data_IF_974509058017
#
_entry.id   IF_974509058017
#
_cell.length_a   1.000
_cell.length_b   1.000
_cell.length_c   1.000
_cell.angle_alpha   90.00
_cell.angle_beta   90.00
_cell.angle_gamma   90.00
#
_symmetry.space_group_name_H-M   'P 1'
#
loop_
_entity.id
_entity.type
_entity.pdbx_description
1 polymer ?
#
# COMPACT_ATOMS: atom_id res chain seq x y z
N UNK A 1 -19.21 -82.50 91.75
CA UNK A 1 -18.20 -80.99 91.90
C UNK A 1 -17.27 -81.21 90.96
N UNK A 2 -16.88 -80.78 89.38
CA UNK A 2 -17.07 -79.36 88.89
C UNK A 2 -15.23 -79.69 88.52
N UNK A 3 -14.96 -79.86 87.33
CA UNK A 3 -13.75 -79.20 86.91
C UNK A 3 -13.39 -79.46 85.07
N UNK A 4 -13.79 -77.83 84.70
CA UNK A 4 -13.79 -77.64 83.26
C UNK A 4 -12.79 -77.40 82.73
N UNK A 5 -12.34 -77.51 81.76
CA UNK A 5 -11.62 -77.82 80.87
C UNK A 5 -11.41 -76.52 79.64
N UNK A 6 -10.50 -75.75 80.58
CA UNK A 6 -10.09 -74.38 79.91
C UNK A 6 -9.30 -74.64 78.14
N UNK A 7 -10.24 -74.52 77.26
CA UNK A 7 -9.53 -73.98 76.00
C UNK A 7 -8.58 -72.55 75.76
N UNK A 8 -7.46 -73.07 75.60
CA UNK A 8 -6.02 -71.91 75.56
C UNK A 8 -6.65 -70.88 74.13
N UNK A 9 -6.27 -69.41 74.05
CA UNK A 9 -6.46 -68.94 72.97
C UNK A 9 -5.26 -68.59 72.49
N UNK A 10 -4.68 -69.10 71.94
CA UNK A 10 -3.05 -68.73 71.60
C UNK A 10 -2.81 -69.45 69.53
N UNK A 11 -3.88 -70.04 69.44
CA UNK A 11 -3.80 -70.40 67.80
C UNK A 11 -4.34 -68.87 66.87
N UNK A 12 -5.03 -68.39 67.33
CA UNK A 12 -5.67 -67.14 66.34
C UNK A 12 -4.90 -65.93 65.99
N UNK A 13 -4.09 -65.37 66.66
CA UNK A 13 -2.99 -63.98 66.39
C UNK A 13 -2.19 -64.46 65.35
N UNK A 14 -1.11 -65.43 65.31
CA UNK A 14 -0.22 -65.61 64.39
C UNK A 14 -0.92 -65.75 62.61
N UNK A 15 -1.64 -66.33 62.83
CA UNK A 15 -2.58 -66.61 61.38
C UNK A 15 -2.95 -65.10 60.78
N UNK A 16 -3.90 -64.54 61.63
CA UNK A 16 -3.87 -62.67 61.28
C UNK A 16 -3.01 -62.21 60.77
N UNK A 17 -1.76 -62.19 61.44
CA UNK A 17 -0.85 -61.39 61.52
C UNK A 17 0.28 -61.60 60.64
N UNK A 18 0.36 -63.00 60.07
CA UNK A 18 0.71 -63.14 58.59
C UNK A 18 -0.10 -63.00 57.03
N UNK A 19 -1.50 -62.90 57.50
CA UNK A 19 -2.28 -62.50 56.43
C UNK A 19 -2.51 -61.21 56.44
N UNK A 20 -2.39 -60.64 57.10
CA UNK A 20 -2.50 -58.52 57.28
C UNK A 20 -0.87 -58.21 56.57
N UNK A 21 0.11 -58.83 56.52
CA UNK A 21 1.70 -58.81 56.08
C UNK A 21 1.96 -59.29 54.58
N UNK A 22 1.21 -60.30 54.08
CA UNK A 22 0.52 -60.79 52.71
C UNK A 22 0.04 -59.30 52.23
N UNK A 23 -1.29 -58.90 52.59
CA UNK A 23 -2.15 -58.10 52.24
C UNK A 23 -1.68 -57.00 51.75
N UNK A 24 -0.69 -56.83 52.94
CA UNK A 24 -0.07 -55.52 52.69
C UNK A 24 1.26 -55.27 52.15
N UNK A 25 1.57 -56.05 51.96
CA UNK A 25 3.06 -56.46 50.57
C UNK A 25 1.90 -56.65 48.99
N UNK A 26 0.96 -57.19 49.10
CA UNK A 26 0.41 -57.21 47.82
C UNK A 26 -0.54 -55.91 47.48
N UNK A 27 -0.59 -55.22 47.86
CA UNK A 27 -1.20 -53.81 48.10
C UNK A 27 -0.54 -52.84 47.70
N UNK A 28 1.28 -53.14 48.34
CA UNK A 28 2.26 -52.13 48.07
C UNK A 28 2.58 -52.41 46.42
N UNK A 29 3.05 -54.02 46.17
CA UNK A 29 3.32 -54.17 44.30
C UNK A 29 2.16 -53.62 43.83
N UNK A 30 0.81 -53.59 44.36
CA UNK A 30 -0.13 -53.28 42.90
C UNK A 30 -0.04 -51.92 42.96
N UNK A 31 0.16 -51.19 44.49
CA UNK A 31 0.30 -49.77 44.18
C UNK A 31 1.63 -49.15 43.02
N UNK A 32 2.58 -49.89 43.18
CA UNK A 32 3.72 -49.33 42.29
C UNK A 32 3.94 -49.82 41.20
N UNK A 33 3.13 -50.87 40.89
CA UNK A 33 2.79 -51.38 39.50
C UNK A 33 1.57 -49.90 38.65
N UNK A 34 0.96 -49.83 39.67
CA UNK A 34 0.09 -48.66 38.92
C UNK A 34 0.73 -47.20 39.05
N UNK A 35 1.19 -47.04 39.84
CA UNK A 35 2.38 -46.28 40.08
C UNK A 35 3.11 -46.34 38.26
N UNK A 36 3.79 -47.34 38.29
CA UNK A 36 4.77 -47.17 37.26
C UNK A 36 3.91 -47.25 35.79
N UNK A 37 2.95 -47.93 35.55
CA UNK A 37 2.04 -48.05 34.73
C UNK A 37 1.30 -46.26 34.30
N UNK A 38 1.23 -45.68 35.65
CA UNK A 38 0.37 -44.13 34.94
C UNK A 38 1.66 -43.10 34.48
N UNK A 39 2.83 -43.39 35.40
CA UNK A 39 3.78 -42.89 34.90
C UNK A 39 4.35 -42.98 33.21
N UNK A 40 4.23 -44.26 32.98
CA UNK A 40 4.48 -44.69 31.47
C UNK A 40 3.55 -44.01 30.90
N UNK A 41 2.26 -43.93 30.77
CA UNK A 41 1.03 -43.35 30.47
C UNK A 41 1.52 -41.57 30.03
N UNK A 42 2.41 -41.10 31.27
CA UNK A 42 2.34 -39.47 31.39
C UNK A 42 3.56 -39.30 30.53
N UNK A 43 4.72 -40.01 30.75
CA UNK A 43 5.94 -39.85 29.47
C UNK A 43 5.36 -40.08 27.96
N UNK A 44 4.40 -41.50 27.64
CA UNK A 44 4.11 -41.44 26.61
C UNK A 44 3.11 -40.28 26.32
N UNK A 45 2.06 -39.69 26.90
CA UNK A 45 1.49 -38.30 26.88
C UNK A 45 2.55 -37.09 26.36
N UNK A 46 3.71 -36.68 26.95
CA UNK A 46 4.50 -36.05 27.13
C UNK A 46 4.97 -36.18 25.74
N UNK A 47 6.03 -37.12 25.29
CA UNK A 47 6.39 -37.40 24.21
C UNK A 47 5.68 -37.51 22.96
N UNK A 48 3.95 -37.79 22.93
CA UNK A 48 3.42 -37.41 21.90
C UNK A 48 2.96 -35.94 22.01
N UNK A 49 3.01 -35.38 23.00
CA UNK A 49 2.86 -33.64 23.05
C UNK A 49 4.58 -32.73 22.42
N UNK A 50 5.55 -33.45 22.75
CA UNK A 50 6.89 -33.02 22.04
C UNK A 50 6.70 -33.68 20.64
N UNK A 51 6.46 -34.64 19.67
CA UNK A 51 6.43 -34.61 18.69
C UNK A 51 5.52 -33.95 18.21
N UNK A 52 3.80 -32.98 18.91
CA UNK A 52 3.27 -31.85 17.99
C UNK A 52 3.91 -30.63 18.05
N UNK A 53 3.98 -30.45 19.25
CA UNK A 53 5.17 -29.22 19.20
C UNK A 53 6.26 -28.98 18.42
N UNK A 54 7.19 -30.01 17.92
CA UNK A 54 8.06 -29.99 17.10
C UNK A 54 7.13 -29.68 15.89
N UNK A 55 6.28 -30.57 15.54
CA UNK A 55 5.70 -29.94 13.72
C UNK A 55 4.72 -28.88 13.73
N UNK A 56 4.29 -28.44 14.81
CA UNK A 56 3.52 -27.24 15.26
C UNK A 56 4.83 -26.20 15.01
N UNK A 57 6.16 -26.33 16.05
CA UNK A 57 7.04 -25.43 15.14
C UNK A 57 7.81 -25.40 13.77
N UNK A 58 7.73 -26.35 13.22
CA UNK A 58 8.22 -26.69 11.74
C UNK A 58 7.26 -25.74 10.95
N UNK A 59 6.03 -26.45 11.48
CA UNK A 59 4.72 -25.06 10.52
C UNK A 59 5.05 -23.84 10.43
N UNK A 60 4.77 -23.21 12.00
CA UNK A 60 5.34 -22.08 12.15
C UNK A 60 6.50 -21.15 11.45
N UNK A 61 7.52 -22.12 11.13
CA UNK A 61 8.69 -21.52 10.36
C UNK A 61 8.66 -21.87 8.84
N UNK A 62 7.98 -22.89 8.63
CA UNK A 62 7.58 -22.72 7.06
C UNK A 62 6.48 -21.42 6.60
N UNK A 63 5.35 -21.30 7.84
CA UNK A 63 4.92 -19.93 6.99
C UNK A 63 5.21 -18.45 7.56
N UNK A 64 6.26 -18.58 8.47
CA UNK A 64 6.75 -17.69 8.73
C UNK A 64 7.88 -17.26 7.35
N UNK A 65 8.54 -17.98 6.46
CA UNK A 65 9.45 -18.16 5.44
C UNK A 65 8.41 -17.71 4.48
N UNK A 66 6.99 -18.27 4.58
CA UNK A 66 6.19 -17.49 3.36
C UNK A 66 5.96 -16.60 3.25
N UNK A 67 5.63 -15.66 4.74
CA UNK A 67 5.30 -14.52 4.97
C UNK A 67 6.31 -13.62 4.08
N UNK A 68 7.60 -13.54 4.31
CA UNK A 68 9.06 -12.85 4.53
C UNK A 68 8.82 -13.26 2.28
N UNK A 69 8.58 -14.09 2.21
CA UNK A 69 8.63 -14.35 0.70
C UNK A 69 7.51 -13.52 -0.15
N UNK A 70 6.34 -13.39 0.74
CA UNK A 70 5.09 -12.47 0.17
C UNK A 70 5.62 -10.82 0.45
N UNK A 71 5.87 -10.56 1.43
CA UNK A 71 6.56 -9.45 1.76
C UNK A 71 7.49 -8.76 0.86
N UNK A 72 8.38 -9.59 0.35
CA UNK A 72 9.50 -9.21 -0.46
C UNK A 72 8.87 -9.24 -2.05
N UNK A 73 7.88 -10.14 -2.32
CA UNK A 73 6.84 -9.77 -3.98
C UNK A 73 6.31 -8.44 -3.48
N UNK A 74 5.38 -8.35 -2.52
CA UNK A 74 4.66 -7.12 -2.17
C UNK A 74 5.40 -5.74 -2.40
N UNK A 75 6.35 -5.79 -2.05
CA UNK A 75 7.42 -4.16 -1.94
C UNK A 75 7.82 -4.21 -3.79
N UNK A 76 8.39 -5.30 -4.33
CA UNK A 76 8.24 -5.47 -6.07
C UNK A 76 7.11 -5.28 -6.81
N UNK A 77 6.21 -5.89 -5.99
CA UNK A 77 5.02 -4.99 -7.05
C UNK A 77 4.29 -3.66 -6.48
N UNK A 78 4.29 -3.73 -5.87
CA UNK A 78 4.16 -2.10 -5.17
C UNK A 78 4.92 -0.69 -6.15
N UNK A 79 6.59 -1.10 -6.39
CA UNK A 79 7.58 -0.89 -6.99
C UNK A 79 6.98 -0.63 -8.83
N UNK A 80 6.29 -1.71 -8.87
CA UNK A 80 6.32 -1.87 -10.55
C UNK A 80 5.02 -1.14 -10.62
N UNK A 81 4.15 -1.47 -9.92
CA UNK A 81 2.90 -0.43 -9.75
C UNK A 81 3.25 1.06 -9.86
N UNK A 82 4.11 1.61 -8.92
CA UNK A 82 4.20 2.95 -8.96
C UNK A 82 5.00 3.41 -10.05
N UNK A 83 5.67 2.39 -11.02
CA UNK A 83 6.79 2.89 -11.96
C UNK A 83 5.92 3.35 -13.20
N UNK A 84 4.30 1.89 -13.10
CA UNK A 84 3.36 1.96 -14.26
C UNK A 84 2.42 3.41 -14.08
N UNK A 85 2.25 3.58 -12.77
CA UNK A 85 1.44 4.68 -12.41
C UNK A 85 1.80 6.10 -12.65
N UNK A 86 3.47 6.16 -12.40
CA UNK A 86 3.88 7.45 -12.96
C UNK A 86 3.97 7.19 -14.49
N UNK A 87 4.41 6.60 -15.06
CA UNK A 87 4.32 6.57 -16.48
C UNK A 87 3.09 7.00 -17.29
N UNK A 88 1.85 6.48 -16.50
CA UNK A 88 0.18 6.92 -17.15
C UNK A 88 0.51 8.31 -17.08
N UNK A 89 0.76 8.93 -15.76
CA UNK A 89 0.26 10.57 -15.52
C UNK A 89 1.47 10.77 -16.35
N UNK A 90 2.58 10.88 -17.05
CA UNK A 90 3.32 11.45 -17.82
C UNK A 90 2.14 11.70 -19.18
N UNK A 91 1.81 10.02 -19.72
CA UNK A 91 0.86 10.82 -20.73
C UNK A 91 -0.23 11.17 -20.23
N UNK A 92 -1.13 11.20 -19.18
CA UNK A 92 -1.88 12.30 -19.00
C UNK A 92 -2.09 13.38 -19.20
N UNK A 93 -0.76 14.27 -18.84
CA UNK A 93 -0.34 14.98 -18.89
C UNK A 93 0.00 15.30 -20.46
N UNK A 94 0.60 14.91 -21.03
CA UNK A 94 0.74 15.25 -22.54
C UNK A 94 -0.59 15.19 -23.34
N UNK A 95 -1.37 14.43 -22.96
CA UNK A 95 -2.84 14.67 -23.55
C UNK A 95 -3.48 16.04 -22.92
N UNK A 96 -3.37 15.68 -21.65
CA UNK A 96 -4.59 17.18 -21.10
C UNK A 96 -4.00 18.57 -22.27
N UNK A 97 -2.17 18.48 -22.20
CA UNK A 97 -1.63 19.98 -23.46
C UNK A 97 -2.13 19.50 -24.69
N UNK A 98 -2.52 18.28 -25.26
CA UNK A 98 -2.92 18.31 -26.72
C UNK A 98 -4.55 18.79 -26.89
N UNK A 99 -5.00 18.64 -25.25
CA UNK A 99 -6.67 18.40 -25.40
C UNK A 99 -6.70 19.98 -25.42
N UNK A 100 -5.84 20.73 -25.12
CA UNK A 100 -6.00 22.18 -24.25
C UNK A 100 -5.19 22.59 -25.67
N UNK A 101 -4.47 22.30 -26.78
CA UNK A 101 -4.32 22.91 -27.51
C UNK A 101 -5.39 22.35 -28.84
N UNK A 102 -5.96 21.28 -29.09
CA UNK A 102 -7.16 21.18 -29.98
C UNK A 102 -8.27 22.66 -29.69
N UNK A 103 -8.67 22.22 -28.48
CA UNK A 103 -9.34 23.33 -27.93
C UNK A 103 -9.49 24.62 -28.06
N UNK A 104 -8.01 25.40 -28.15
CA UNK A 104 -7.86 26.62 -28.61
C UNK A 104 -8.34 26.53 -30.04
N UNK A 105 -7.38 25.58 -30.99
CA UNK A 105 -7.18 25.85 -32.23
C UNK A 105 -8.59 25.70 -33.08
N UNK A 106 -9.92 25.21 -32.37
CA UNK A 106 -10.96 24.87 -32.46
C UNK A 106 -11.78 26.34 -32.31
N UNK A 107 -11.44 27.39 -31.34
CA UNK A 107 -11.51 28.08 -30.99
C UNK A 107 -11.64 29.40 -31.70
N UNK A 108 -10.26 29.51 -32.74
CA UNK A 108 -9.49 30.13 -33.54
C UNK A 108 -10.34 30.12 -34.38
N UNK A 109 -10.65 27.92 -35.28
CA UNK A 109 -10.91 28.23 -36.11
C UNK A 109 -12.44 28.83 -36.97
N UNK A 110 -13.78 28.81 -35.24
CA UNK A 110 -15.14 29.17 -35.18
C UNK A 110 -14.70 30.52 -35.52
N UNK A 111 -13.97 31.38 -35.14
CA UNK A 111 -13.31 32.79 -34.91
C UNK A 111 -13.09 32.92 -36.59
N UNK A 112 -12.38 32.22 -37.12
CA UNK A 112 -11.99 32.57 -38.92
C UNK A 112 -12.77 32.09 -39.71
N UNK A 113 -13.88 31.53 -39.37
CA UNK A 113 -14.87 30.68 -40.52
C UNK A 113 -15.88 32.26 -40.13
N UNK A 114 -16.34 32.60 -39.43
CA UNK A 114 -17.36 33.60 -39.36
C UNK A 114 -16.97 34.59 -39.99
N UNK A 115 -15.80 35.24 -40.13
CA UNK A 115 -15.19 36.54 -40.81
C UNK A 115 -14.95 35.96 -42.45
N UNK A 116 -14.58 34.48 -42.43
CA UNK A 116 -14.38 34.14 -44.19
C UNK A 116 -16.23 33.89 -44.67
N UNK A 117 -16.68 33.68 -43.65
CA UNK A 117 -18.10 33.36 -44.51
C UNK A 117 -18.84 35.04 -44.93
N UNK A 118 -18.23 35.63 -43.62
CA UNK A 118 -18.94 37.44 -44.08
C UNK A 118 -17.88 37.60 -45.87
N UNK A 119 -16.80 37.39 -46.00
CA UNK A 119 -16.16 37.87 -47.28
C UNK A 119 -16.46 36.78 -48.24
N UNK A 120 -17.24 35.55 -48.54
CA UNK A 120 -17.30 35.30 -48.85
C UNK A 120 -18.69 35.56 -49.22
N UNK A 121 -19.70 35.81 -48.28
CA UNK A 121 -20.82 36.12 -48.48
C UNK A 121 -21.19 37.80 -49.08
N UNK A 122 -19.93 38.42 -48.73
CA UNK A 122 -19.96 39.71 -49.36
C UNK A 122 -19.58 39.77 -51.23
N UNK A 123 -18.34 38.71 -51.49
CA UNK A 123 -18.46 38.25 -53.11
C UNK A 123 -19.36 37.79 -53.29
N UNK A 124 -19.96 36.99 -53.33
CA UNK A 124 -21.36 36.26 -53.76
C UNK A 124 -22.26 37.27 -54.41
N UNK A 125 -23.02 38.17 -52.97
CA UNK A 125 -23.22 39.50 -53.54
C UNK A 125 -22.98 40.77 -54.42
N UNK A 126 -21.40 40.58 -54.55
CA UNK A 126 -20.58 41.76 -55.41
C UNK A 126 -21.14 40.83 -57.03
N UNK A 127 -20.89 39.36 -57.13
CA UNK A 127 -21.10 38.35 -57.99
C UNK A 127 -22.75 38.32 -58.25
N UNK A 128 -23.76 38.00 -57.67
CA UNK A 128 -25.08 37.99 -58.41
C UNK A 128 -25.95 39.00 -57.91
N UNK A 129 -26.04 40.18 -57.41
CA UNK A 129 -26.21 41.64 -57.26
C UNK A 129 -25.27 42.95 -57.15
N UNK A 130 -24.40 43.03 -57.71
CA UNK A 130 -23.24 44.51 -57.94
C UNK A 130 -24.25 45.46 -57.23
N UNK A 131 -23.72 45.80 -56.40
CA UNK A 131 -24.75 47.38 -55.91
C UNK A 131 -24.72 48.64 -57.11
N UNK A 132 -25.39 49.19 -57.23
CA UNK A 132 -26.10 50.09 -58.85
C UNK A 132 -24.68 50.41 -59.30
N UNK A 133 -24.20 51.40 -57.74
CA UNK A 133 -22.88 52.09 -58.21
C UNK A 133 -21.63 50.81 -59.18
N UNK A 134 -21.30 49.54 -58.98
CA UNK A 134 -20.65 48.72 -59.81
C UNK A 134 -21.39 48.65 -61.11
N UNK A 135 -22.75 48.07 -61.28
CA UNK A 135 -23.38 48.02 -62.54
C UNK A 135 -23.51 49.07 -63.81
N UNK A 136 -23.45 50.24 -62.86
CA UNK A 136 -23.35 51.82 -63.66
C UNK A 136 -21.83 52.43 -63.54
N UNK A 137 -21.08 51.91 -62.82
CA UNK A 137 -19.51 52.66 -63.32
C UNK A 137 -18.62 52.01 -63.97
N UNK A 138 -18.94 51.22 -64.94
CA UNK A 138 -17.70 50.68 -65.92
C UNK A 138 -17.95 51.09 -66.53
N UNK A 139 -18.50 52.54 -66.88
CA UNK A 139 -18.54 53.24 -68.03
C UNK A 139 -17.18 53.97 -68.22
N UNK A 140 -16.16 54.39 -67.68
CA UNK A 140 -14.89 55.18 -67.92
C UNK A 140 -13.82 53.96 -67.21
N UNK A 141 -12.86 53.78 -68.46
CA UNK A 141 -11.27 53.31 -68.33
C UNK A 141 -10.79 52.89 -67.00
N UNK A 142 -10.65 55.08 -66.20
CA UNK A 142 -9.57 54.91 -64.95
C UNK A 142 -10.49 53.74 -63.68
N UNK A 143 -11.88 54.06 -63.72
CA UNK A 143 -12.28 53.10 -62.70
C UNK A 143 -12.27 51.63 -62.59
N UNK A 144 -12.25 50.87 -63.73
CA UNK A 144 -11.51 49.88 -64.28
C UNK A 144 -10.52 49.64 -63.71
N UNK A 145 -9.83 50.27 -64.33
CA UNK A 145 -7.93 50.31 -63.55
C UNK A 145 -7.90 50.60 -62.16
N UNK A 146 -8.98 50.94 -61.43
CA UNK A 146 -8.81 51.15 -60.15
C UNK A 146 -9.15 49.96 -59.40
N UNK A 147 -10.27 49.32 -59.83
CA UNK A 147 -10.52 48.20 -59.13
C UNK A 147 -9.89 47.54 -59.28
N UNK A 148 -9.09 47.60 -60.63
CA UNK A 148 -7.97 45.88 -60.91
C UNK A 148 -7.11 46.18 -60.08
N UNK A 149 -6.18 47.51 -59.53
CA UNK A 149 -5.21 47.58 -58.86
C UNK A 149 -5.88 47.12 -57.52
N UNK A 150 -6.95 47.30 -57.24
CA UNK A 150 -6.98 47.10 -55.60
C UNK A 150 -7.31 44.81 -55.55
N UNK A 151 -8.13 45.19 -56.61
CA UNK A 151 -8.35 43.50 -56.77
C UNK A 151 -6.86 42.54 -56.91
N UNK A 152 -5.79 42.81 -57.58
CA UNK A 152 -4.57 42.36 -57.97
C UNK A 152 -4.20 42.65 -56.59
N UNK A 153 -4.13 43.90 -55.48
CA UNK A 153 -3.71 43.76 -54.23
C UNK A 153 -3.79 42.65 -52.85
N UNK A 154 -5.74 42.24 -53.31
CA UNK A 154 -6.53 41.57 -52.57
C UNK A 154 -6.40 40.21 -52.78
N UNK A 155 -6.10 39.55 -53.91
CA UNK A 155 -6.30 38.11 -54.63
C UNK A 155 -5.30 37.65 -53.40
N UNK A 156 -3.79 37.55 -53.87
CA UNK A 156 -2.41 37.29 -53.35
C UNK A 156 -2.79 37.40 -51.86
N UNK A 157 -3.31 38.04 -51.16
CA UNK A 157 -3.80 38.14 -49.85
C UNK A 157 -4.81 36.99 -49.09
N UNK A 158 -5.93 37.06 -49.86
CA UNK A 158 -6.87 36.03 -49.92
C UNK A 158 -6.31 34.19 -50.16
N UNK A 159 -4.97 34.11 -50.77
CA UNK A 159 -4.71 32.52 -51.40
C UNK A 159 -4.11 32.31 -50.16
N UNK A 160 -2.83 33.57 -49.56
CA UNK A 160 -2.28 33.30 -48.60
C UNK A 160 -2.76 33.21 -47.35
N UNK A 161 -3.71 33.79 -47.07
CA UNK A 161 -5.06 33.13 -46.03
C UNK A 161 -5.16 31.94 -45.99
N UNK A 162 -6.19 31.67 -46.84
CA UNK A 162 -6.61 30.26 -47.92
C UNK A 162 -5.33 29.21 -47.23
N UNK A 163 -4.30 29.34 -47.76
CA UNK A 163 -3.42 28.47 -47.82
C UNK A 163 -2.62 28.06 -45.56
N UNK A 164 -2.74 29.76 -45.56
CA UNK A 164 -2.37 29.50 -44.22
C UNK A 164 -3.64 28.94 -42.82
N UNK A 165 -4.92 28.49 -43.73
CA UNK A 165 -5.54 28.17 -43.29
C UNK A 165 -5.87 26.33 -43.47
N UNK A 166 -5.79 26.42 -44.35
CA UNK A 166 -5.42 24.77 -44.48
C UNK A 166 -4.32 24.01 -43.78
N UNK A 167 -3.17 24.39 -43.75
CA UNK A 167 -1.82 24.18 -43.09
C UNK A 167 -2.51 24.01 -41.63
N UNK A 168 -3.16 24.89 -41.29
CA UNK A 168 -3.96 24.75 -39.70
C UNK A 168 -4.55 23.74 -39.65
N UNK A 169 -5.55 23.56 -40.71
CA UNK A 169 -6.14 22.80 -40.52
C UNK A 169 -6.16 21.43 -40.91
N UNK A 170 -4.52 20.70 -41.22
CA UNK A 170 -4.21 19.65 -41.32
C UNK A 170 -3.45 19.64 -40.35
N UNK A 171 -2.19 20.45 -39.09
CA UNK A 171 -1.54 20.94 -38.03
C UNK A 171 -2.98 19.86 -37.15
N UNK A 172 -4.11 20.45 -36.97
CA UNK A 172 -5.45 20.02 -35.62
C UNK A 172 -5.79 18.73 -36.50
N UNK A 173 -5.74 18.30 -37.35
CA UNK A 173 -6.27 17.48 -37.51
C UNK A 173 -4.90 16.22 -37.23
N UNK A 174 -4.20 16.46 -37.54
CA UNK A 174 -2.88 15.41 -36.68
C UNK A 174 -2.76 15.51 -35.25
N UNK A 175 -3.16 16.86 -33.90
CA UNK A 175 -3.12 17.01 -33.08
C UNK A 175 -4.67 16.29 -32.42
N UNK A 176 -5.29 15.78 -33.18
CA UNK A 176 -6.89 15.27 -33.09
C UNK A 176 -5.80 13.48 -33.36
N UNK A 177 -5.45 13.50 -34.14
CA UNK A 177 -5.02 12.14 -34.07
C UNK A 177 -4.03 11.44 -33.02
N UNK A 178 -3.08 12.26 -33.13
CA UNK A 178 -2.33 12.04 -31.46
C UNK A 178 -3.03 12.11 -30.47
N UNK A 179 -4.13 13.07 -29.89
CA UNK A 179 -4.77 12.86 -29.11
C UNK A 179 -5.57 11.50 -28.36
N UNK A 180 -5.81 10.72 -29.85
CA UNK A 180 -6.71 9.99 -29.84
C UNK A 180 -6.10 8.33 -29.30
N UNK A 181 -4.18 8.44 -30.27
CA UNK A 181 -3.57 7.37 -29.53
C UNK A 181 -3.57 7.68 -28.53
N UNK A 182 -3.22 8.75 -27.81
CA UNK A 182 -2.60 8.99 -26.34
C UNK A 182 -3.93 8.26 -25.49
N UNK A 183 -4.80 8.23 -26.25
CA UNK A 183 -5.85 8.02 -25.00
C UNK A 183 -6.10 6.68 -25.28
N UNK A 184 -6.16 5.76 -26.54
CA UNK A 184 -5.77 4.56 -26.25
C UNK A 184 -4.26 3.98 -25.71
N UNK A 185 -3.85 4.79 -25.89
CA UNK A 185 -2.31 4.22 -24.72
C UNK A 185 -2.61 4.50 -23.26
N UNK A 186 -3.47 5.30 -22.63
CA UNK A 186 -3.90 5.27 -21.51
C UNK A 186 -4.59 4.43 -20.68
N UNK A 187 -5.75 3.80 -22.23
CA UNK A 187 -6.41 3.04 -21.73
C UNK A 187 -5.80 1.27 -21.11
N UNK A 188 -5.26 1.23 -21.99
CA UNK A 188 -4.09 0.35 -22.50
C UNK A 188 -3.59 0.32 -20.85
N UNK A 189 -2.69 1.19 -20.91
CA UNK A 189 -1.85 1.18 -19.26
C UNK A 189 -2.93 0.90 -18.34
N UNK A 190 -3.90 1.74 -18.15
CA UNK A 190 -5.26 1.47 -17.61
C UNK A 190 -5.48 0.15 -16.71
N UNK A 191 -5.29 -0.96 -17.68
CA UNK A 191 -5.91 -1.85 -17.68
C UNK A 191 -4.95 -2.82 -17.41
N UNK A 192 -3.64 -2.97 -17.36
CA UNK A 192 -2.57 -2.95 -17.17
C UNK A 192 -2.03 -2.93 -15.47
N UNK A 193 -2.18 -1.32 -15.08
CA UNK A 193 -2.21 -1.06 -13.86
C UNK A 193 -3.32 -1.63 -12.98
N UNK A 194 -5.24 -1.89 -13.53
CA UNK A 194 -5.92 -2.61 -12.67
C UNK A 194 -5.41 -4.72 -12.53
N UNK A 195 -4.95 -4.80 -13.45
CA UNK A 195 -4.14 -6.33 -13.52
C UNK A 195 -2.90 -6.56 -12.22
N UNK A 196 -1.62 -5.44 -12.17
CA UNK A 196 -0.94 -4.96 -10.90
C UNK A 196 -1.75 -4.75 -9.75
N UNK A 197 -2.77 -4.27 -9.53
CA UNK A 197 -3.29 -4.06 -8.44
C UNK A 197 -4.07 -5.16 -7.89
N UNK A 198 -4.78 -5.56 -8.48
CA UNK A 198 -5.28 -6.99 -8.10
C UNK A 198 -4.83 -8.18 -8.21
N UNK A 199 -3.27 -7.98 -8.54
CA UNK A 199 -2.32 -8.97 -7.94
C UNK A 199 -1.79 -8.88 -7.02
N UNK A 200 -1.46 -6.93 -6.15
CA UNK A 200 -1.16 -7.19 -5.05
C UNK A 200 -1.89 -6.95 -4.10
N UNK A 201 -3.62 -6.97 -4.27
CA UNK A 201 -4.36 -6.67 -3.52
C UNK A 201 -4.31 -8.81 -2.45
N UNK A 202 -4.22 -9.39 -3.90
CA UNK A 202 -3.96 -10.98 -3.93
C UNK A 202 -2.88 -11.40 -2.87
N UNK A 203 -1.56 -10.79 -3.14
CA UNK A 203 -0.72 -10.69 -2.24
C UNK A 203 -1.03 -10.60 -0.56
N UNK A 204 -1.68 -9.34 -0.54
CA UNK A 204 -2.08 -8.36 0.59
C UNK A 204 -2.80 -9.07 1.56
N UNK A 205 -3.71 -10.07 0.96
CA UNK A 205 -5.00 -10.59 1.40
C UNK A 205 -4.39 -12.26 2.14
N UNK A 206 -3.58 -12.68 1.08
CA UNK A 206 -2.91 -13.74 0.82
C UNK A 206 -2.06 -13.66 2.87
N UNK A 207 -1.18 -12.75 3.23
CA UNK A 207 -0.59 -12.07 4.10
C UNK A 207 -1.49 -12.32 4.94
N UNK A 208 -2.71 -10.80 5.36
CA UNK A 208 -3.51 -11.41 6.56
C UNK A 208 -3.84 -12.78 6.45
N UNK A 209 -4.50 -13.54 5.84
CA UNK A 209 -4.86 -14.87 6.30
C UNK A 209 -4.17 -15.45 6.72
N UNK A 210 -2.72 -15.95 6.08
CA UNK A 210 -1.86 -16.37 6.86
C UNK A 210 -1.51 -16.31 8.56
N UNK A 211 -1.78 -14.69 8.97
CA UNK A 211 -1.40 -14.24 10.19
C UNK A 211 -2.84 -14.52 10.85
N UNK A 212 -3.84 -14.59 10.32
CA UNK A 212 -4.76 -15.09 10.98
C UNK A 212 -4.90 -15.98 11.47
N UNK A 213 -4.76 -17.26 10.39
CA UNK A 213 -4.49 -18.83 10.81
C UNK A 213 -3.54 -18.74 12.20
N UNK A 214 -2.41 -17.81 11.74
CA UNK A 214 -1.44 -18.38 12.67
C UNK A 214 -1.92 -17.74 14.36
N UNK A 215 -2.76 -16.77 14.66
CA UNK A 215 -3.22 -16.40 15.76
C UNK A 215 -4.20 -16.89 16.34
N UNK A 216 -5.26 -17.46 15.87
CA UNK A 216 -6.10 -18.73 16.01
C UNK A 216 -5.42 -19.66 17.00
N UNK A 217 -4.40 -20.62 16.22
CA UNK A 217 -3.74 -21.47 16.67
C UNK A 217 -3.06 -21.80 18.10
N UNK A 218 -2.93 -20.50 18.17
CA UNK A 218 -1.51 -20.11 19.02
C UNK A 218 -2.64 -19.96 20.58
N UNK A 219 -3.58 -19.23 20.84
CA UNK A 219 -4.57 -18.66 21.48
C UNK A 219 -4.99 -20.21 22.30
N UNK A 220 -5.37 -21.44 21.37
CA UNK A 220 -5.80 -22.82 21.61
C UNK A 220 -4.37 -23.03 22.31
N UNK A 221 -3.19 -23.48 21.99
CA UNK A 221 -2.63 -24.12 22.90
C UNK A 221 -1.85 -23.41 24.17
N UNK A 222 -2.03 -21.90 24.46
CA UNK A 222 -1.78 -20.82 25.49
C UNK A 222 -3.24 -21.57 26.33
N UNK A 223 -4.39 -21.45 25.61
CA UNK A 223 -5.58 -21.83 26.82
C UNK A 223 -5.18 -23.19 27.00
N UNK A 224 -4.89 -24.37 26.94
CA UNK A 224 -4.03 -25.54 26.92
C UNK A 224 -3.07 -25.59 28.33
N UNK A 225 -2.14 -24.69 28.02
CA UNK A 225 -1.03 -24.45 29.08
C UNK A 225 -1.66 -23.79 30.27
N UNK A 226 -2.71 -23.29 29.84
CA UNK A 226 -3.03 -22.04 31.44
C UNK A 226 -3.78 -23.74 31.87
N UNK A 227 -4.89 -24.35 31.50
CA UNK A 227 -5.38 -25.69 32.17
C UNK A 227 -4.26 -26.40 32.75
N UNK A 228 -3.02 -26.46 31.88
CA UNK A 228 -2.16 -27.37 32.83
C UNK A 228 -1.19 -26.93 34.24
N UNK A 229 -1.74 -25.22 34.49
CA UNK A 229 -0.95 -24.34 34.94
C UNK A 229 -2.01 -24.83 36.49
N UNK A 230 -3.39 -25.00 36.20
CA UNK A 230 -4.92 -25.03 37.52
C UNK A 230 -4.48 -26.10 37.68
N UNK A 231 -3.54 -27.35 37.27
CA UNK A 231 -3.75 -28.91 37.70
C UNK A 231 -2.27 -29.28 37.97
N UNK A 232 -1.50 -27.74 38.50
CA UNK A 232 0.12 -28.28 38.97
C UNK A 232 -0.53 -27.63 40.72
N UNK A 233 -0.29 -28.87 41.63
CA UNK A 233 -0.37 -28.77 43.15
C UNK A 233 0.20 -28.28 44.20
N UNK A 234 1.78 -28.47 43.66
CA UNK A 234 3.17 -27.39 44.40
C UNK A 234 3.71 -26.77 43.18
N UNK A 235 4.39 -25.70 44.23
CA UNK A 235 5.04 -24.83 43.12
C UNK A 235 6.22 -24.92 42.70
N UNK A 236 6.90 -25.98 42.81
CA UNK A 236 7.78 -26.28 42.57
C UNK A 236 7.92 -27.37 41.05
N UNK A 237 6.56 -27.91 41.03
CA UNK A 237 6.38 -28.58 39.73
C UNK A 237 6.26 -27.25 38.79
N UNK A 238 5.51 -26.66 39.48
CA UNK A 238 5.08 -25.35 38.55
C UNK A 238 6.20 -24.38 37.46
N UNK A 239 7.61 -24.39 38.85
CA UNK A 239 9.00 -23.28 38.50
C UNK A 239 9.61 -24.48 37.44
N UNK A 240 9.65 -25.97 37.56
CA UNK A 240 10.54 -26.97 36.94
C UNK A 240 9.45 -26.95 35.32
N UNK A 241 8.58 -27.05 35.39
CA UNK A 241 6.98 -26.87 34.41
C UNK A 241 7.64 -25.87 33.29
N UNK A 242 7.83 -24.45 34.20
CA UNK A 242 7.78 -22.96 33.60
C UNK A 242 9.12 -23.56 32.94
N UNK A 243 10.68 -23.40 33.46
CA UNK A 243 11.42 -23.78 33.28
C UNK A 243 11.87 -24.56 32.21
N UNK A 244 11.01 -25.46 31.95
CA UNK A 244 10.76 -25.94 30.62
C UNK A 244 10.18 -25.51 28.88
N UNK A 245 9.13 -24.87 30.19
CA UNK A 245 8.32 -24.16 28.83
C UNK A 245 8.56 -22.85 28.27
N UNK A 246 9.50 -22.13 28.90
CA UNK A 246 10.51 -21.01 28.84
C UNK A 246 11.71 -21.07 27.51
N UNK A 247 12.10 -22.77 27.52
CA UNK A 247 13.09 -23.19 26.77
C UNK A 247 11.95 -23.40 25.44
N UNK A 248 11.08 -23.85 25.16
CA UNK A 248 10.54 -24.40 24.14
C UNK A 248 10.28 -23.10 22.70
N UNK A 249 9.97 -23.43 21.92
CA UNK A 249 10.10 -22.25 20.85
C UNK A 249 8.56 -22.39 20.44
N UNK A 250 7.62 -21.17 21.25
CA UNK A 250 6.62 -20.93 21.06
C UNK A 250 5.94 -21.22 19.49
N UNK A 251 5.05 -21.77 18.77
CA UNK A 251 4.73 -22.35 17.83
C UNK A 251 4.22 -21.28 17.17
N UNK A 252 4.52 -20.37 16.36
CA UNK A 252 3.94 -19.27 15.67
C UNK A 252 4.37 -17.64 16.35
N UNK A 253 5.33 -17.51 17.35
CA UNK A 253 6.11 -16.16 18.26
C UNK A 253 6.68 -16.17 16.67
N UNK A 254 7.50 -16.97 15.77
CA UNK A 254 8.35 -16.33 14.32
C UNK A 254 7.43 -15.78 13.59
N UNK A 255 6.33 -16.10 13.52
CA UNK A 255 5.27 -15.47 12.44
C UNK A 255 4.49 -13.97 12.79
N UNK A 256 4.66 -13.85 14.47
CA UNK A 256 3.63 -12.02 14.77
C UNK A 256 5.22 -11.43 14.92
N UNK A 257 6.35 -12.40 15.05
CA UNK A 257 7.78 -11.83 14.99
C UNK A 257 8.08 -11.15 13.71
N UNK A 258 8.28 -12.72 12.82
CA UNK A 258 8.34 -11.80 11.10
C UNK A 258 7.51 -10.44 10.79
N UNK A 259 6.37 -9.64 11.83
CA UNK A 259 6.15 -8.86 11.30
C UNK A 259 6.61 -7.53 12.29
N UNK A 260 6.44 -8.03 13.75
CA UNK A 260 6.39 -7.01 14.99
C UNK A 260 8.07 -7.54 15.18
N UNK A 261 8.84 -8.39 14.67
CA UNK A 261 10.28 -8.35 15.12
C UNK A 261 10.85 -7.44 14.17
N UNK A 262 11.55 -6.19 14.40
CA UNK A 262 12.60 -5.17 13.68
C UNK A 262 13.14 -6.14 12.70
N UNK A 263 13.32 -6.16 11.39
CA UNK A 263 14.30 -6.73 10.58
C UNK A 263 15.47 -6.64 11.00
N UNK A 264 16.33 -7.90 10.73
CA UNK A 264 17.54 -8.17 11.00
C UNK A 264 18.48 -7.35 10.65
N UNK A 265 18.73 -6.27 9.48
CA UNK A 265 19.17 -5.03 9.36
C UNK A 265 17.89 -3.41 9.25
N UNK A 266 18.25 -3.25 10.31
CA UNK A 266 17.02 -2.02 10.12
C UNK A 266 18.57 -1.00 9.76
N UNK A 267 17.89 -0.28 8.80
CA UNK A 267 19.44 0.67 8.25
C UNK A 267 18.85 1.95 8.96
N UNK A 268 20.28 2.92 9.82
CA UNK A 268 20.28 4.11 10.08
C UNK A 268 19.92 5.20 9.48
N UNK A 269 18.74 5.50 9.94
CA UNK A 269 18.27 6.82 9.46
C UNK A 269 18.95 8.22 8.39
N UNK A 270 19.48 7.92 9.28
CA UNK A 270 20.64 9.37 9.55
C UNK A 270 21.64 9.28 7.98
N UNK A 271 21.28 7.78 7.42
CA UNK A 271 22.41 7.29 6.70
C UNK A 271 21.38 7.65 4.81
N UNK A 272 20.28 7.58 5.16
CA UNK A 272 19.37 7.56 3.73
C UNK A 272 19.23 9.29 3.32
N UNK A 273 19.73 9.98 3.38
CA UNK A 273 20.09 11.32 2.74
C UNK A 273 20.11 10.88 1.66
N UNK A 274 19.28 11.60 0.17
CA UNK A 274 19.34 10.77 -1.05
C UNK A 274 19.33 9.21 -1.73
N UNK A 275 18.21 8.91 -0.14
CA UNK A 275 17.84 7.60 -0.23
C UNK A 275 16.31 7.01 -0.33
N UNK A 276 15.62 8.10 0.54
CA UNK A 276 14.09 7.86 0.96
C UNK A 276 13.26 7.30 -0.17
N UNK A 277 12.19 6.38 -0.24
CA UNK A 277 11.41 6.63 -1.60
C UNK A 277 10.71 7.24 -1.33
N UNK A 278 9.86 8.31 -2.51
CA UNK A 278 8.98 9.11 -2.51
C UNK A 278 7.27 7.92 -1.86
N UNK A 279 6.27 8.38 -1.18
CA UNK A 279 5.76 7.74 -0.75
C UNK A 279 4.63 7.56 -1.39
N UNK A 280 4.48 8.32 -2.99
CA UNK A 280 3.60 8.25 -3.78
C UNK A 280 4.23 8.40 -5.16
N UNK A 281 3.66 7.69 -5.96
CA UNK A 281 4.09 7.94 -7.55
C UNK A 281 3.23 9.70 -7.92
N UNK A 282 3.37 10.89 -7.78
CA UNK A 282 3.21 12.35 -7.95
C UNK A 282 3.81 13.27 -8.25
N UNK A 283 2.98 14.46 -9.03
CA UNK A 283 3.97 15.45 -8.82
C UNK A 283 4.23 16.26 -8.04
N UNK A 284 5.24 16.67 -7.11
CA UNK A 284 5.61 17.84 -6.09
C UNK A 284 5.05 19.06 -6.38
N UNK A 285 3.85 19.38 -5.41
CA UNK A 285 3.12 21.19 -5.58
C UNK A 285 3.17 21.26 -4.53
N UNK A 286 3.79 21.05 -3.25
CA UNK A 286 4.34 22.39 -2.30
C UNK A 286 5.55 21.56 -1.52
N UNK A 287 6.35 22.36 -1.44
CA UNK A 287 7.32 21.90 -0.71
C UNK A 287 7.68 22.31 0.81
N UNK A 288 8.53 21.87 1.45
CA UNK A 288 8.87 22.40 3.21
C UNK A 288 9.02 23.98 2.95
N UNK A 289 8.09 24.80 3.61
CA UNK A 289 8.62 26.39 3.93
C UNK A 289 7.78 26.90 2.53
N UNK A 290 7.20 26.66 1.71
CA UNK A 290 5.74 27.58 1.05
C UNK A 290 4.90 27.83 1.75
N UNK A 291 4.32 28.43 1.48
CA UNK A 291 2.93 29.29 1.80
C UNK A 291 2.22 28.31 1.25
N UNK A 292 1.19 28.18 2.18
CA UNK A 292 -0.11 27.70 1.80
C UNK A 292 -1.01 28.33 1.52
N UNK A 293 -2.61 27.68 1.67
CA UNK A 293 -3.80 29.05 0.74
C UNK A 293 -3.82 29.44 2.15
N UNK A 294 -3.35 29.42 3.49
CA UNK A 294 -3.58 30.30 4.24
C UNK A 294 -2.89 31.56 4.85
N UNK A 295 -1.60 31.30 4.06
CA UNK A 295 -0.41 31.94 4.24
C UNK A 295 0.76 31.13 4.88
N UNK A 296 0.25 30.48 5.73
CA UNK A 296 1.11 29.19 6.60
C UNK A 296 2.11 28.65 6.48
N UNK A 297 3.43 28.05 6.65
CA UNK A 297 4.97 27.95 6.11
C UNK A 297 4.29 25.90 6.23
N UNK A 298 4.23 25.73 4.82
CA UNK A 298 3.94 23.67 4.95
C UNK A 298 5.39 23.16 5.38
N UNK A 299 5.32 22.68 6.06
CA UNK A 299 5.99 21.55 7.20
C UNK A 299 6.32 20.25 6.45
N UNK A 300 6.19 20.22 5.53
CA UNK A 300 6.40 18.91 4.49
C UNK A 300 6.33 19.23 3.18
N UNK A 301 6.01 17.91 2.55
CA UNK A 301 6.04 18.06 1.03
C UNK A 301 4.58 17.64 0.87
N UNK A 302 3.68 17.81 -0.39
CA UNK A 302 2.72 17.47 -0.83
C UNK A 302 3.22 17.17 -2.77
N UNK A 303 2.41 16.00 -2.93
CA UNK A 303 2.23 15.54 -3.74
C UNK A 303 0.78 15.31 -4.46
N UNK A 304 0.56 15.45 -5.58
CA UNK A 304 -0.50 15.40 -6.75
C UNK A 304 -0.27 13.99 -7.31
N UNK A 305 -1.11 13.38 -7.06
CA UNK A 305 -0.99 11.67 -7.56
C UNK A 305 -2.38 11.45 -8.08
N UNK A 306 -2.59 10.28 -8.54
CA UNK A 306 -3.69 10.02 -9.25
C UNK A 306 -4.52 9.11 -8.25
N UNK A 307 -5.76 9.57 -7.99
CA UNK A 307 -6.76 8.74 -7.23
C UNK A 307 -6.40 7.53 -7.20
N UNK A 308 -6.70 6.88 -6.21
CA UNK A 308 -6.48 5.06 -5.50
C UNK A 308 -5.26 5.11 -6.31
N UNK A 309 -4.02 5.77 -5.99
CA UNK A 309 -2.38 5.76 -5.95
C UNK A 309 -2.04 4.68 -5.01
N UNK A 310 -1.04 3.82 -5.13
CA UNK A 310 -0.53 2.98 -4.23
C UNK A 310 0.09 4.13 -3.14
N UNK A 311 -0.11 4.11 -1.96
CA UNK A 311 1.01 4.46 -0.98
C UNK A 311 2.12 3.98 -0.47
N UNK A 312 2.92 3.96 -0.24
CA UNK A 312 4.60 3.05 0.30
C UNK A 312 5.25 3.63 1.36
N UNK A 313 5.98 2.66 2.73
CA UNK A 313 6.15 3.93 3.50
C UNK A 313 8.15 4.09 2.77
N UNK A 314 8.27 5.30 3.51
CA UNK A 314 9.19 6.06 3.02
C UNK A 314 10.48 5.11 2.63
N UNK A 315 10.74 4.51 3.87
CA UNK A 315 11.47 3.78 4.20
C UNK A 315 11.16 2.63 5.28
N UNK A 316 12.32 2.11 5.98
CA UNK A 316 12.31 0.70 6.77
C UNK A 316 12.24 1.39 8.51
N UNK A 317 10.72 1.25 9.13
CA UNK A 317 10.45 1.65 10.53
C UNK A 317 9.41 0.95 10.82
N UNK A 318 9.00 1.19 12.16
CA UNK A 318 7.79 0.63 12.77
C UNK A 318 6.71 1.92 13.15
N UNK A 319 5.04 1.11 12.46
CA UNK A 319 4.01 1.73 12.58
C UNK A 319 3.98 2.35 14.33
N UNK A 320 4.07 3.31 14.43
CA UNK A 320 4.05 3.91 16.07
C UNK A 320 2.33 4.68 15.70
N UNK A 321 1.36 5.12 14.44
CA UNK A 321 -0.02 5.39 14.55
C UNK A 321 -0.29 5.44 13.44
N UNK A 322 -1.32 4.39 12.87
CA UNK A 322 -2.33 4.27 11.80
C UNK A 322 -3.76 4.53 12.13
N UNK A 323 -4.67 5.57 12.14
CA UNK A 323 -6.33 5.98 12.30
C UNK A 323 -6.15 7.29 11.47
N UNK A 324 -7.59 7.57 11.83
CA UNK A 324 -8.12 8.83 11.75
C UNK A 324 -7.52 9.86 12.73
N UNK A 325 -6.96 11.20 12.49
CA UNK A 325 -6.58 12.41 13.43
C UNK A 325 -7.10 13.56 12.62
N UNK A 326 -8.14 14.08 13.79
CA UNK A 326 -8.57 15.62 13.82
C UNK A 326 -8.76 15.78 11.86
N UNK A 327 -8.83 17.02 11.77
CA UNK A 327 -8.97 17.37 10.51
C UNK A 327 -8.16 16.69 9.23
N UNK A 328 -6.97 16.16 9.74
CA UNK A 328 -5.95 15.02 8.60
C UNK A 328 -6.79 14.16 8.01
N UNK A 329 -7.71 13.86 8.26
CA UNK A 329 -8.47 12.21 8.07
C UNK A 329 -7.49 11.02 8.38
N UNK A 330 -7.22 10.01 8.22
CA UNK A 330 -6.48 9.27 8.03
C UNK A 330 -4.64 9.32 7.68
N UNK A 331 -4.56 9.18 8.30
CA UNK A 331 -2.69 9.20 8.89
C UNK A 331 -2.11 8.20 9.51
N UNK A 332 -0.77 8.06 8.69
CA UNK A 332 0.27 7.20 9.05
C UNK A 332 1.65 7.78 9.95
N UNK A 333 2.33 7.35 11.17
CA UNK A 333 3.18 7.93 11.70
C UNK A 333 3.82 6.25 11.54
N UNK A 334 5.25 6.68 11.04
CA UNK A 334 6.38 5.77 11.15
C UNK A 334 7.18 6.29 11.82
N UNK A 335 7.95 5.47 12.84
CA UNK A 335 9.24 5.60 13.37
C UNK A 335 10.22 4.92 12.65
N UNK A 336 11.25 5.61 12.52
CA UNK A 336 12.76 5.12 11.71
C UNK A 336 13.60 5.38 13.28
N UNK A 337 14.53 4.55 12.73
CA UNK A 337 16.01 4.90 13.70
C UNK A 337 16.49 6.54 13.82
N UNK A 338 17.45 6.48 15.00
CA UNK A 338 17.58 8.03 15.03
C UNK A 338 17.10 9.04 15.19
N UNK A 339 16.06 8.32 15.49
CA UNK A 339 14.81 9.45 16.32
C UNK A 339 13.89 10.09 15.25
N UNK A 340 13.86 10.11 14.24
CA UNK A 340 13.18 9.94 13.40
C UNK A 340 11.63 9.53 12.29
N UNK A 341 10.82 10.72 12.02
CA UNK A 341 9.26 9.78 12.13
C UNK A 341 8.47 10.41 10.78
N UNK A 342 8.08 9.43 10.11
CA UNK A 342 7.58 9.81 8.52
C UNK A 342 6.13 9.94 8.85
N UNK A 343 5.17 11.30 9.28
CA UNK A 343 4.28 11.09 8.85
C UNK A 343 3.56 11.41 7.11
N UNK A 344 2.52 10.56 7.11
CA UNK A 344 1.88 10.52 5.79
C UNK A 344 0.41 10.44 6.14
N UNK A 345 -0.09 11.54 5.55
CA UNK A 345 -1.67 12.19 5.33
C UNK A 345 -1.94 12.66 3.84
N UNK A 346 -3.60 12.51 3.80
CA UNK A 346 -4.38 12.14 2.23
C UNK A 346 -4.28 10.87 2.16
N UNK A 347 -4.42 9.80 3.02
CA UNK A 347 -4.97 8.43 2.97
C UNK A 347 -6.50 8.07 2.66
N UNK A 348 -6.92 7.15 1.89
CA UNK A 348 -8.43 6.83 1.85
C UNK A 348 -8.51 6.22 2.61
N UNK A 349 -7.62 4.65 2.49
CA UNK A 349 -7.41 4.01 3.43
C UNK A 349 -6.25 3.73 4.03
N UNK A 350 -5.76 3.12 5.06
CA UNK A 350 -4.66 2.41 5.68
C UNK A 350 -4.59 0.82 5.39
N UNK A 351 -3.33 0.54 4.83
CA UNK A 351 -3.01 -0.92 4.90
C UNK A 351 -2.53 -1.82 5.65
N UNK A 352 -1.96 -0.69 7.06
CA UNK A 352 -1.14 -1.45 8.17
C UNK A 352 -1.90 -0.80 9.86
N UNK A 353 -1.23 -1.93 10.37
CA UNK A 353 -1.70 -1.57 11.71
C UNK A 353 -0.42 -1.22 12.85
N UNK A 354 -0.80 -0.47 14.12
CA UNK A 354 -0.58 -0.37 14.73
C UNK A 354 0.91 -1.43 15.07
N UNK A 355 2.00 -0.87 15.87
CA UNK A 355 3.51 -1.49 16.17
C UNK A 355 3.99 -2.86 14.81
N UNK A 356 3.32 -2.70 14.03
CA UNK A 356 3.99 -3.19 12.88
C UNK A 356 5.10 -2.77 12.45
N UNK A 357 6.07 -3.42 11.68
CA UNK A 357 7.37 -2.57 10.77
C UNK A 357 6.93 -2.87 9.70
N UNK A 358 7.43 -2.38 8.68
CA UNK A 358 7.48 -1.88 7.52
C UNK A 358 8.93 -2.02 6.96
N UNK A 359 8.79 -2.30 5.49
CA UNK A 359 10.66 -1.76 4.95
C UNK A 359 9.64 -0.53 4.13
N UNK A 360 10.89 0.06 3.50
CA UNK A 360 11.11 0.52 2.52
C UNK A 360 10.19 0.13 1.35
N UNK A 361 9.21 0.92 0.51
CA UNK A 361 8.71 0.41 -0.41
C UNK A 361 7.34 -0.55 -0.28
N UNK A 362 7.15 -1.01 0.88
CA UNK A 362 6.10 -1.81 1.52
C UNK A 362 4.75 -0.77 1.30
N UNK A 363 3.64 -1.47 0.49
CA UNK A 363 2.56 -0.84 0.86
C UNK A 363 1.92 -0.45 2.00
N UNK A 364 1.38 0.90 2.22
CA UNK A 364 0.90 1.12 3.70
C UNK A 364 -0.57 1.68 3.42
N UNK A 365 -1.25 1.95 2.08
CA UNK A 365 -2.54 2.43 2.15
C UNK A 365 -2.71 3.02 0.98
N UNK A 366 -3.81 3.82 0.37
CA UNK A 366 -4.11 3.92 -0.67
C UNK A 366 -4.47 5.78 -0.76
N UNK A 367 -4.08 6.74 -1.80
CA UNK A 367 -4.12 8.05 -1.90
C UNK A 367 -5.73 8.27 -1.99
N UNK A 368 -6.48 8.72 -1.21
CA UNK A 368 -7.78 9.56 -1.03
C UNK A 368 -7.97 10.86 -2.19
N UNK A 369 -9.09 10.86 -2.00
CA UNK A 369 -9.43 12.17 -3.40
C UNK A 369 -10.05 13.39 -2.30
N UNK A 370 -9.45 14.27 -1.99
CA UNK A 370 -10.31 15.71 -1.55
C UNK A 370 -10.74 16.71 -1.98
N UNK A 371 -12.09 17.09 -2.45
CA UNK A 371 -12.46 17.80 -3.26
C UNK A 371 -12.17 19.83 -2.30
N UNK A 372 -11.90 19.80 -3.23
CA UNK A 372 -11.62 20.28 -4.71
C UNK A 372 -10.17 20.20 -5.35
N UNK A 373 -9.53 20.10 -4.11
CA UNK A 373 -7.68 19.67 -4.46
C UNK A 373 -7.28 18.71 -5.12
N UNK A 374 -8.07 17.68 -5.47
CA UNK A 374 -7.97 16.10 -5.71
C UNK A 374 -7.62 15.50 -5.31
N UNK A 375 -6.72 14.01 -5.88
CA UNK A 375 -5.67 13.60 -4.88
C UNK A 375 -4.48 14.14 -4.67
N UNK A 376 -4.15 14.03 -3.44
CA UNK A 376 -2.89 14.96 -2.77
C UNK A 376 -2.45 13.72 -1.79
N UNK A 377 -1.44 13.21 -1.58
CA UNK A 377 -0.17 12.98 -0.78
C UNK A 377 0.26 13.97 0.51
N UNK A 378 0.36 13.87 1.39
CA UNK A 378 1.30 14.74 2.12
C UNK A 378 2.45 13.97 2.81
N UNK A 379 3.71 14.71 3.20
CA UNK A 379 4.73 13.81 3.36
C UNK A 379 5.47 14.69 4.77
N UNK A 380 5.74 14.30 5.56
CA UNK A 380 6.31 15.32 6.84
C UNK A 380 6.98 14.38 7.54
N UNK A 381 8.25 15.21 7.71
CA UNK A 381 9.75 14.54 8.54
C UNK A 381 9.77 15.11 9.31
N UNK A 382 10.03 14.12 10.60
CA UNK A 382 10.72 15.04 11.89
C UNK A 382 11.48 14.45 12.34
N UNK A 383 12.67 14.98 12.87
CA UNK A 383 13.52 14.41 13.89
C UNK A 383 13.80 15.42 15.53
N UNK A 384 13.01 14.61 16.46
CA UNK A 384 13.41 14.60 17.76
C UNK A 384 12.10 15.60 17.97
N UNK A 385 10.88 15.12 17.18
CA UNK A 385 9.36 15.91 17.24
C UNK A 385 9.50 16.92 16.48
N UNK A 386 9.76 17.88 15.85
CA UNK A 386 10.49 18.85 15.26
C UNK A 386 10.32 18.23 13.18
N UNK A 387 9.52 19.26 12.34
CA UNK A 387 9.27 19.12 11.03
C UNK A 387 10.86 19.67 10.68
N UNK A 388 11.77 19.02 9.78
CA UNK A 388 12.01 19.31 8.98
C UNK A 388 12.27 18.96 7.55
N UNK A 389 12.97 19.69 6.41
CA UNK A 389 12.85 19.57 4.76
C UNK A 389 12.58 18.07 4.37
N UNK A 390 12.17 17.22 4.28
CA UNK A 390 12.08 16.27 3.67
C UNK A 390 12.73 15.86 2.33
N UNK A 391 12.75 16.77 1.55
CA UNK A 391 13.17 17.53 0.34
C UNK A 391 14.43 16.62 -0.43
N UNK A 392 15.75 16.77 0.87
CA UNK A 392 17.13 16.47 0.47
C UNK A 392 17.08 14.81 1.04
N UNK A 393 16.40 14.23 1.68
CA UNK A 393 16.22 12.90 2.19
C UNK A 393 15.74 12.00 0.87
N UNK A 394 14.89 12.87 0.14
CA UNK A 394 14.24 11.64 -0.88
C UNK A 394 15.35 11.10 -2.09
N UNK A 395 15.32 10.00 -2.51
CA UNK A 395 16.01 9.43 -3.53
C UNK A 395 15.90 10.09 -4.61
N UNK A 396 17.05 11.11 -5.28
CA UNK A 396 17.03 11.45 -6.54
C UNK A 396 16.32 11.06 -7.61
N UNK A 397 15.30 11.61 -7.89
CA UNK A 397 14.23 11.24 -9.10
C UNK A 397 14.81 11.33 -10.47
N UNK A 398 15.73 10.18 -10.87
CA UNK A 398 16.44 10.23 -12.01
C UNK A 398 15.58 10.44 -13.34
N UNK A 399 14.01 10.48 -12.49
CA UNK A 399 12.93 10.91 -14.01
C UNK A 399 12.82 12.58 -14.71
N UNK A 400 14.48 12.74 -13.87
CA UNK A 400 14.45 14.81 -14.28
C UNK A 400 15.04 15.14 -15.32
N UNK A 401 15.05 14.13 -16.43
CA UNK A 401 16.86 14.66 -17.36
C UNK A 401 15.70 14.51 -19.05
N UNK A 402 14.00 14.55 -19.46
CA UNK A 402 13.34 14.48 -19.89
C UNK A 402 13.02 15.88 -20.40
N UNK A 403 13.75 17.23 -20.47
CA UNK A 403 13.73 18.37 -20.65
C UNK A 403 12.74 18.79 -21.79
#
# INVERSE_FOLDING_TARGET
MLRSAIRSPFAAAAVAAAAFALLAAGAGEASAQNERNRLKDVERRIDKGRGRDAALSRQAGRLAEEVRSIRKRVVTVARRLQLQEAATMRVERRLARLENAIRTDSAEFRRNERQFLQIVGALRRIRSNPPGVLAMHFADAQDAIRSTIVLRSLVPRLRARADELRRKVVAHNALRRQAARERKDIAAKSEALRGTRLELATLLGRRTRLLAETRAERTLVQRRLARLTHQAETLQDLVANLKRETARPEPGRKIRAALLTRPNRVHRFRKARGKVVAPVSGRLVARFGDRDGFGMPVNGLRFAARTGAQAVAPYDGQIVFAGSFRSYGPILIIEHTDGYHSLIAGLARIDVVNRQWVLAGEPVGIVGMAKPLGARLYLELRQGGRPIDPQPWLAADKRKVDG
#
